data_IF_538235034963
#
_entry.id   IF_538235034963
#
_cell.length_a   1.000
_cell.length_b   1.000
_cell.length_c   1.000
_cell.angle_alpha   90.00
_cell.angle_beta   90.00
_cell.angle_gamma   90.00
#
_symmetry.space_group_name_H-M   'P 1'
#
loop_
_entity.id
_entity.type
_entity.pdbx_description
1 polymer ?
#
# COMPACT_ATOMS: atom_id res chain seq x y z
N UNK A 1 14.93 -38.65 29.25
CA UNK A 1 14.08 -39.33 28.72
C UNK A 1 12.98 -39.11 28.05
N UNK A 2 13.24 -38.62 26.79
CA UNK A 2 12.16 -37.94 25.96
C UNK A 2 11.12 -37.02 26.96
N UNK A 3 11.69 -35.59 26.33
CA UNK A 3 11.80 -34.75 25.00
C UNK A 3 10.09 -35.58 23.91
N UNK A 4 9.15 -35.04 24.38
CA UNK A 4 8.29 -34.96 23.04
C UNK A 4 7.49 -33.52 23.00
N UNK A 5 8.50 -33.08 22.24
CA UNK A 5 7.86 -31.51 21.83
C UNK A 5 6.97 -31.71 20.74
N UNK A 6 6.02 -31.96 21.17
CA UNK A 6 4.63 -31.56 20.26
C UNK A 6 4.57 -30.55 19.44
N UNK A 7 5.04 -30.19 18.15
CA UNK A 7 5.24 -29.09 17.16
C UNK A 7 3.83 -28.81 16.85
N UNK A 8 3.31 -27.14 17.76
CA UNK A 8 2.36 -26.36 16.88
C UNK A 8 2.91 -25.70 16.40
N UNK A 9 2.87 -25.53 15.44
CA UNK A 9 3.32 -24.00 14.78
C UNK A 9 1.99 -23.02 14.79
N UNK A 10 2.30 -22.33 15.60
CA UNK A 10 1.39 -21.38 16.11
C UNK A 10 2.36 -19.76 16.19
N UNK A 11 2.23 -19.32 15.14
CA UNK A 11 2.76 -17.33 14.74
C UNK A 11 3.10 -17.08 15.78
N UNK A 12 4.21 -16.58 16.27
CA UNK A 12 5.42 -15.96 17.14
C UNK A 12 4.43 -14.55 17.33
N UNK A 13 3.68 -14.54 17.85
CA UNK A 13 3.19 -12.93 17.93
C UNK A 13 4.12 -12.33 18.95
N UNK A 14 4.90 -11.62 19.43
CA UNK A 14 5.93 -10.97 20.43
C UNK A 14 4.17 -10.09 21.08
N UNK A 15 4.12 -10.19 22.20
CA UNK A 15 3.03 -9.49 23.20
C UNK A 15 4.04 -8.11 23.79
N UNK A 16 4.17 -7.36 23.00
CA UNK A 16 4.76 -6.12 23.67
C UNK A 16 3.30 -5.16 24.99
N UNK A 17 4.14 -5.37 26.58
CA UNK A 17 2.71 -4.51 26.67
C UNK A 17 3.79 -3.36 27.08
N UNK A 18 3.03 -2.38 27.18
CA UNK A 18 3.59 -0.62 27.61
C UNK A 18 2.30 0.23 28.27
N UNK A 19 2.06 -0.68 29.92
CA UNK A 19 1.24 0.22 30.41
C UNK A 19 -0.16 -0.60 30.49
N UNK A 20 -1.25 -0.38 30.50
CA UNK A 20 -3.16 -1.12 30.83
C UNK A 20 -2.99 -1.62 29.54
N UNK A 21 -2.37 -1.43 28.29
CA UNK A 21 -2.66 -1.97 27.26
C UNK A 21 -1.84 -2.35 26.47
N UNK A 22 -2.45 -3.96 26.07
CA UNK A 22 -1.49 -4.73 25.62
C UNK A 22 -1.62 -4.88 23.28
N UNK A 23 -0.26 -4.59 23.04
CA UNK A 23 -0.20 -4.76 21.39
C UNK A 23 0.57 -6.23 21.10
N UNK A 24 -0.72 -7.08 20.61
CA UNK A 24 -0.23 -8.14 19.41
C UNK A 24 0.74 -7.52 18.74
N UNK A 25 2.01 -7.66 18.62
CA UNK A 25 2.51 -7.68 17.53
C UNK A 25 2.56 -9.22 16.60
N UNK A 26 1.68 -9.28 15.65
CA UNK A 26 1.68 -10.79 14.98
C UNK A 26 2.67 -10.21 13.74
N UNK A 27 4.21 -11.19 13.98
CA UNK A 27 4.84 -11.07 12.24
C UNK A 27 4.25 -11.95 11.87
N UNK A 28 3.30 -11.68 10.73
CA UNK A 28 2.40 -12.07 9.44
C UNK A 28 4.28 -12.47 8.71
N UNK A 29 5.04 -13.72 8.81
CA UNK A 29 6.02 -13.97 8.46
C UNK A 29 5.50 -14.59 6.99
N UNK A 30 6.05 -13.52 5.58
CA UNK A 30 5.17 -13.18 4.43
C UNK A 30 6.39 -14.55 3.74
N UNK A 31 5.79 -16.28 3.78
CA UNK A 31 5.72 -16.85 3.11
C UNK A 31 6.18 -16.48 1.87
N UNK A 32 6.78 -17.15 1.00
CA UNK A 32 7.32 -16.28 -0.32
C UNK A 32 6.36 -18.06 -1.28
N UNK A 33 5.25 -17.78 -0.93
CA UNK A 33 4.42 -18.89 -1.85
C UNK A 33 4.02 -18.40 -3.10
N UNK A 34 4.20 -19.06 -3.82
CA UNK A 34 3.63 -19.72 -5.27
C UNK A 34 2.51 -18.47 -6.01
N UNK A 35 1.45 -18.36 -4.83
CA UNK A 35 0.40 -17.09 -4.68
C UNK A 35 0.39 -15.70 -4.35
N UNK A 36 2.11 -15.83 -3.94
CA UNK A 36 2.14 -14.26 -4.07
C UNK A 36 2.77 -13.53 -5.35
N UNK A 37 3.51 -14.96 -6.47
CA UNK A 37 3.95 -14.34 -7.37
C UNK A 37 2.70 -14.69 -8.77
N UNK A 38 1.85 -15.35 -8.38
CA UNK A 38 0.70 -15.37 -9.23
C UNK A 38 -0.08 -13.63 -8.98
N UNK A 39 -0.24 -13.36 -7.28
CA UNK A 39 -0.97 -12.13 -7.08
C UNK A 39 -0.25 -10.81 -7.88
N UNK A 40 1.13 -10.67 -8.12
CA UNK A 40 1.95 -9.69 -8.47
C UNK A 40 1.20 -9.49 -10.16
N UNK A 41 1.61 -10.75 -10.86
CA UNK A 41 1.04 -10.80 -12.04
C UNK A 41 -0.63 -10.04 -12.52
N UNK A 42 -1.52 -10.82 -11.01
CA UNK A 42 -3.16 -9.79 -11.73
C UNK A 42 -3.34 -9.20 -11.04
N UNK A 43 -2.22 -8.54 -10.12
CA UNK A 43 -2.41 -7.11 -9.62
C UNK A 43 -1.69 -5.89 -11.29
N UNK A 44 -0.66 -6.91 -11.53
CA UNK A 44 -0.48 -6.02 -12.98
C UNK A 44 -1.15 -5.65 -14.22
N UNK A 45 -2.00 -6.53 -14.17
CA UNK A 45 -2.58 -6.95 -15.65
C UNK A 45 -4.02 -6.31 -15.26
N UNK A 46 -4.55 -6.73 -14.40
CA UNK A 46 -5.84 -5.66 -13.88
C UNK A 46 -5.52 -4.27 -14.01
N UNK A 47 -4.56 -3.97 -13.02
CA UNK A 47 -4.20 -2.43 -13.24
C UNK A 47 -4.09 -2.01 -14.34
N UNK A 48 -3.20 -2.52 -15.39
CA UNK A 48 -2.81 -1.84 -16.82
C UNK A 48 -4.13 -1.91 -17.26
N UNK A 49 -5.43 -2.68 -17.32
CA UNK A 49 -6.63 -3.28 -18.04
C UNK A 49 -7.53 -2.11 -17.31
N UNK A 50 -7.82 -2.13 -16.18
CA UNK A 50 -8.67 -0.71 -15.57
C UNK A 50 -8.11 0.60 -16.12
N UNK A 51 -6.61 1.01 -16.18
CA UNK A 51 -6.05 2.20 -16.69
C UNK A 51 -6.33 1.93 -18.22
N UNK A 52 -6.75 1.26 -18.85
CA UNK A 52 -6.82 1.74 -20.35
C UNK A 52 -8.30 1.85 -20.25
N UNK A 53 -9.13 1.65 -19.62
CA UNK A 53 -10.64 1.56 -19.56
C UNK A 53 -10.97 2.37 -19.32
N UNK A 54 -10.50 3.31 -17.73
CA UNK A 54 -10.45 4.43 -17.54
C UNK A 54 -9.96 5.49 -18.00
N UNK A 55 -8.87 5.35 -19.01
CA UNK A 55 -8.02 6.46 -19.77
C UNK A 55 -8.75 7.41 -20.73
N UNK A 56 -9.79 7.31 -20.64
CA UNK A 56 -10.58 8.64 -21.30
C UNK A 56 -11.22 9.26 -19.68
N UNK A 57 -11.58 8.66 -19.26
CA UNK A 57 -11.99 9.58 -17.65
C UNK A 57 -11.45 10.06 -17.07
N UNK A 58 -9.74 10.20 -16.53
CA UNK A 58 -8.81 10.03 -16.15
C UNK A 58 -8.05 11.29 -17.22
N UNK A 59 -8.16 11.44 -18.19
CA UNK A 59 -8.13 12.38 -19.71
C UNK A 59 -8.80 13.70 -18.92
N UNK A 60 -10.59 13.37 -18.85
CA UNK A 60 -11.28 14.08 -18.61
C UNK A 60 -10.76 14.97 -17.46
N UNK A 61 -10.75 14.30 -16.32
CA UNK A 61 -10.24 15.06 -14.92
C UNK A 61 -8.77 15.53 -14.82
N UNK A 62 -8.43 15.15 -15.81
CA UNK A 62 -6.48 15.87 -15.89
C UNK A 62 -6.61 17.14 -16.42
N UNK A 63 -7.44 17.38 -17.33
CA UNK A 63 -7.83 18.64 -17.96
C UNK A 63 -8.67 19.34 -17.02
N UNK A 64 -9.45 19.09 -16.37
CA UNK A 64 -10.31 19.86 -15.21
C UNK A 64 -9.35 20.18 -14.25
N UNK A 65 -8.70 19.81 -13.44
CA UNK A 65 -7.53 19.94 -12.57
C UNK A 65 -6.49 21.07 -12.67
N UNK A 66 -6.16 20.50 -14.61
CA UNK A 66 -5.09 21.83 -15.02
C UNK A 66 -5.98 23.21 -15.20
N UNK A 67 -7.51 23.23 -15.32
CA UNK A 67 -7.98 24.26 -15.62
C UNK A 67 -8.69 25.66 -13.97
N UNK A 68 -8.29 23.84 -13.08
CA UNK A 68 -8.52 24.82 -11.53
C UNK A 68 -7.84 25.84 -11.20
N UNK A 69 -6.74 25.53 -11.16
CA UNK A 69 -5.42 26.18 -11.20
C UNK A 69 -3.82 26.01 -11.90
N UNK A 70 -3.20 26.90 -12.05
CA UNK A 70 -1.77 26.61 -12.29
C UNK A 70 -1.04 26.01 -11.81
N UNK A 71 -0.38 25.03 -11.86
CA UNK A 71 0.78 23.62 -11.55
C UNK A 71 0.48 22.26 -12.04
N UNK A 72 0.95 21.18 -11.24
CA UNK A 72 0.84 19.83 -11.75
C UNK A 72 -0.37 19.26 -11.60
N UNK A 73 -0.55 18.27 -12.72
CA UNK A 73 -2.05 17.76 -12.18
C UNK A 73 -2.23 16.78 -11.02
N UNK A 74 -1.00 15.57 -10.89
CA UNK A 74 -1.10 14.65 -9.72
C UNK A 74 -0.17 15.25 -8.51
N UNK A 75 -0.23 15.22 -7.53
CA UNK A 75 -0.15 15.38 -6.08
C UNK A 75 0.64 13.93 -6.10
N UNK A 76 2.30 13.96 -5.61
CA UNK A 76 3.04 13.20 -5.14
C UNK A 76 3.13 13.07 -3.40
N UNK A 77 2.79 11.63 -2.57
CA UNK A 77 2.55 11.90 -1.63
C UNK A 77 3.67 10.73 -0.94
N UNK A 78 4.64 10.35 -0.08
CA UNK A 78 5.26 9.52 0.38
C UNK A 78 3.87 8.76 1.53
N UNK A 79 4.31 7.27 1.60
CA UNK A 79 3.75 6.21 2.19
C UNK A 79 4.44 5.26 2.74
N UNK A 80 4.29 4.69 3.69
CA UNK A 80 5.13 3.29 4.02
C UNK A 80 4.70 2.07 3.13
N UNK A 81 5.55 1.51 2.48
CA UNK A 81 4.97 0.85 1.60
C UNK A 81 5.35 -0.75 2.11
N UNK A 82 5.57 -1.77 0.96
CA UNK A 82 5.84 -3.06 1.36
C UNK A 82 7.69 -3.29 2.15
N UNK A 83 7.69 -4.01 3.16
CA UNK A 83 8.78 -4.45 3.74
C UNK A 83 9.15 -2.69 4.36
N UNK A 84 8.31 -1.84 4.60
CA UNK A 84 8.86 -0.32 5.24
C UNK A 84 9.65 0.32 4.16
N UNK A 85 9.50 -0.22 2.71
CA UNK A 85 10.06 0.58 2.17
C UNK A 85 9.11 1.90 1.43
N UNK A 86 9.52 3.36 1.79
CA UNK A 86 8.60 4.23 1.21
C UNK A 86 8.19 4.34 -0.50
N UNK A 87 6.84 4.32 -0.81
CA UNK A 87 6.92 4.58 -2.10
C UNK A 87 5.81 5.75 -2.35
N UNK A 88 6.19 6.72 -3.68
CA UNK A 88 5.46 7.82 -3.78
C UNK A 88 3.39 7.36 -4.42
N UNK A 89 2.82 7.85 -3.61
CA UNK A 89 1.45 7.39 -3.68
C UNK A 89 0.88 8.70 -4.50
N UNK A 90 0.59 8.30 -5.33
CA UNK A 90 -0.18 9.47 -6.66
C UNK A 90 -1.58 9.48 -6.42
N UNK A 91 -1.93 10.62 -6.73
CA UNK A 91 -3.29 11.02 -6.67
C UNK A 91 -3.30 12.78 -7.52
N UNK A 92 -4.82 12.52 -7.71
CA UNK A 92 -5.03 13.87 -8.18
C UNK A 92 -5.24 14.97 -7.42
N UNK A 93 -4.45 16.17 -8.21
CA UNK A 93 -4.52 17.41 -6.84
C UNK A 93 -6.23 17.52 -6.73
N UNK A 94 -6.37 18.15 -5.37
CA UNK A 94 -7.81 17.98 -5.17
C UNK A 94 -7.51 20.13 -4.31
N UNK A 95 -6.62 20.50 -3.73
CA UNK A 95 -6.32 21.57 -3.20
C UNK A 95 -5.02 22.48 -4.25
N UNK A 96 -5.10 23.81 -4.22
CA UNK A 96 -4.46 25.14 -4.67
C UNK A 96 -3.06 24.45 -4.37
N UNK A 97 -2.34 24.58 -5.26
CA UNK A 97 -1.05 24.79 -5.56
C UNK A 97 -0.05 25.80 -4.88
N UNK A 98 0.90 25.65 -3.74
CA UNK A 98 0.97 26.33 -3.13
C UNK A 98 0.08 27.40 -1.88
N UNK A 99 -1.04 25.91 -1.29
CA UNK A 99 -1.40 26.49 -0.03
C UNK A 99 -0.77 27.44 1.17
N UNK A 100 0.53 27.27 0.90
CA UNK A 100 1.61 26.94 2.34
C UNK A 100 2.12 28.07 2.68
N UNK A 101 1.83 29.08 1.73
CA UNK A 101 2.05 31.16 2.13
C UNK A 101 1.45 31.65 2.95
#
# INVERSE_FOLDING_TARGET
>A
MKEDAVAFSAVAAEVVSSGPTLYLVADTSRSASFRGKLKRYSDVLLSGLAVALLSPLLLVISILVKRSSPGPILFVQERVGKDGVPFPFLKFRTMVHNSDD
#
